data_IF_549665704295
#
_entry.id   IF_549665704295
#
_cell.length_a   1.000
_cell.length_b   1.000
_cell.length_c   1.000
_cell.angle_alpha   90.00
_cell.angle_beta   90.00
_cell.angle_gamma   90.00
#
_symmetry.space_group_name_H-M   'P 1'
#
loop_
_entity.id
_entity.type
_entity.pdbx_description
1 polymer ?
#
# COMPACT_ATOMS: atom_id res chain seq x y z
N UNK A 1 8.64 2.49 -20.58
CA UNK A 1 7.30 2.64 -20.15
C UNK A 1 6.87 1.30 -19.97
N UNK A 2 7.25 0.39 -19.71
CA UNK A 2 6.84 -0.91 -18.97
C UNK A 2 6.42 -0.46 -17.33
N UNK A 3 6.67 0.11 -16.64
CA UNK A 3 6.02 0.11 -15.47
C UNK A 3 4.44 1.26 -15.36
N UNK A 4 4.62 1.82 -16.75
CA UNK A 4 2.94 2.22 -16.71
C UNK A 4 1.83 1.61 -16.26
N UNK A 5 1.77 -0.09 -17.21
CA UNK A 5 1.10 -0.63 -16.65
C UNK A 5 1.16 -1.13 -15.27
N UNK A 6 1.59 -1.80 -14.12
CA UNK A 6 1.77 -2.17 -13.14
C UNK A 6 1.39 -0.77 -12.21
N UNK A 7 1.77 0.53 -12.53
CA UNK A 7 1.62 1.64 -11.69
C UNK A 7 0.24 1.84 -11.94
N UNK A 8 -0.80 1.62 -13.50
CA UNK A 8 -1.91 2.45 -13.19
C UNK A 8 -2.93 0.91 -13.14
N UNK A 9 -2.63 -0.24 -12.98
CA UNK A 9 -2.86 -1.32 -12.05
C UNK A 9 -2.80 -0.93 -10.29
N UNK A 10 -1.88 -0.51 -10.21
CA UNK A 10 -1.90 -0.66 -8.68
C UNK A 10 -2.93 1.11 -7.91
N UNK A 11 -3.04 1.68 -9.33
CA UNK A 11 -4.14 3.06 -9.03
C UNK A 11 -5.57 2.54 -9.01
N UNK A 12 -5.68 1.53 -9.59
CA UNK A 12 -6.93 0.97 -9.78
C UNK A 12 -7.46 0.29 -8.68
N UNK A 13 -6.36 -0.41 -8.66
CA UNK A 13 -6.53 -0.77 -6.87
C UNK A 13 -6.30 -0.66 -5.31
N UNK A 14 -5.73 0.28 -5.97
CA UNK A 14 -5.57 1.74 -4.45
C UNK A 14 -6.81 2.36 -4.43
N UNK A 15 -7.85 3.23 -5.48
CA UNK A 15 -8.81 3.29 -5.41
C UNK A 15 -10.18 2.67 -5.15
N UNK A 16 -10.15 1.19 -5.37
CA UNK A 16 -11.22 0.29 -4.86
C UNK A 16 -11.01 0.28 -3.65
N UNK A 17 -9.49 -0.29 -2.89
CA UNK A 17 -9.83 -0.57 -1.59
C UNK A 17 -10.14 0.53 -0.84
N UNK A 18 -9.57 1.68 -0.88
CA UNK A 18 -9.76 3.50 -0.51
C UNK A 18 -10.99 3.71 -0.41
N UNK A 19 -11.64 4.02 -1.51
CA UNK A 19 -13.14 4.53 -1.47
C UNK A 19 -14.45 3.07 -1.80
N UNK A 20 -14.02 2.24 -2.44
CA UNK A 20 -15.10 1.33 -2.41
C UNK A 20 -14.80 0.39 -1.75
N UNK A 21 -14.06 0.29 -0.49
CA UNK A 21 -13.46 -0.67 1.18
C UNK A 21 -13.69 -2.05 0.31
N UNK A 22 -12.96 -2.21 -0.98
CA UNK A 22 -12.79 -3.56 -1.33
C UNK A 22 -11.64 -4.55 -0.68
N UNK A 23 -12.33 -4.93 0.59
CA UNK A 23 -11.41 -5.64 1.54
C UNK A 23 -11.32 -7.12 1.18
N UNK A 24 -10.96 -7.53 -0.12
CA UNK A 24 -10.67 -9.26 -0.46
C UNK A 24 -9.26 -9.14 -0.97
N UNK A 25 -8.88 -7.71 -1.60
CA UNK A 25 -7.88 -7.37 -2.19
C UNK A 25 -6.30 -6.86 -0.73
N UNK A 26 -7.29 -6.75 0.34
CA UNK A 26 -5.76 -6.74 1.56
C UNK A 26 -6.32 -8.27 1.95
N UNK A 27 -4.72 -8.84 1.13
CA UNK A 27 -4.09 -10.35 1.99
C UNK A 27 -4.41 -10.79 3.37
N UNK A 28 -3.89 -9.98 4.08
CA UNK A 28 -3.42 -10.03 5.73
C UNK A 28 -4.92 -10.12 6.32
N UNK A 29 -5.86 -9.18 5.88
CA UNK A 29 -7.53 -9.00 6.05
C UNK A 29 -7.75 -10.32 5.69
N UNK A 30 -7.84 -10.81 4.32
CA UNK A 30 -8.34 -11.43 3.82
C UNK A 30 -8.22 -13.70 4.27
N UNK A 31 -7.12 -13.83 4.89
CA UNK A 31 -6.22 -14.98 5.20
C UNK A 31 -6.67 -14.98 6.48
N UNK A 32 -6.94 -13.64 7.27
CA UNK A 32 -7.25 -13.80 8.93
C UNK A 32 -8.64 -14.20 9.26
N UNK A 33 -8.62 -15.39 10.27
CA UNK A 33 -9.61 -15.81 11.35
C UNK A 33 -11.16 -14.61 11.22
N UNK A 34 -12.06 -15.50 11.38
CA UNK A 34 -13.60 -14.11 11.58
C UNK A 34 -13.23 -13.17 12.53
N UNK A 35 -12.48 -14.19 13.66
CA UNK A 35 -12.62 -13.38 15.17
C UNK A 35 -11.59 -12.78 15.04
N UNK A 36 -10.34 -12.47 14.17
CA UNK A 36 -9.60 -11.69 14.02
C UNK A 36 -9.78 -10.70 13.09
N UNK A 37 -10.67 -10.64 11.86
CA UNK A 37 -11.31 -9.68 11.23
C UNK A 37 -12.22 -8.93 12.07
N UNK A 38 -12.78 -9.14 12.92
CA UNK A 38 -14.04 -8.54 13.96
C UNK A 38 -13.36 -7.03 14.54
N UNK A 39 -12.25 -7.27 15.06
CA UNK A 39 -11.45 -6.47 16.06
C UNK A 39 -10.70 -4.82 14.63
N UNK A 40 -10.54 -5.55 13.40
CA UNK A 40 -10.69 -4.13 12.50
C UNK A 40 -11.45 -3.25 12.36
N UNK A 41 -11.21 -1.69 12.34
CA UNK A 41 -11.81 -0.74 11.95
C UNK A 41 -12.17 -0.78 10.22
N UNK A 42 -12.97 -1.14 9.57
CA UNK A 42 -12.69 -1.43 7.63
C UNK A 42 -12.50 0.66 7.54
N UNK A 43 -12.69 1.21 7.92
CA UNK A 43 -13.09 2.38 7.07
C UNK A 43 -11.38 3.03 7.41
N UNK A 44 -10.94 3.09 8.79
CA UNK A 44 -9.33 3.30 8.88
C UNK A 44 -8.46 2.16 8.18
N UNK A 45 -8.60 0.96 8.21
CA UNK A 45 -7.75 -0.15 7.12
C UNK A 45 -7.92 0.06 5.89
N UNK A 46 -9.23 0.29 5.10
CA UNK A 46 -9.24 0.65 3.64
C UNK A 46 -8.72 2.00 3.05
N UNK A 47 -9.00 2.95 4.19
CA UNK A 47 -7.92 4.32 3.63
C UNK A 47 -6.72 3.97 4.45
N UNK A 48 -5.87 3.48 5.21
CA UNK A 48 -4.45 3.31 5.66
C UNK A 48 -4.16 2.30 4.02
N UNK A 49 -4.62 1.40 3.76
CA UNK A 49 -4.10 0.88 2.68
C UNK A 49 -4.23 1.02 1.75
N UNK A 50 -5.52 2.15 1.25
CA UNK A 50 -5.34 2.54 -0.08
C UNK A 50 -4.45 3.19 -0.35
N UNK A 51 -3.93 3.86 0.55
CA UNK A 51 -3.09 5.53 0.78
C UNK A 51 -2.04 4.76 0.31
N UNK A 52 -1.32 3.92 0.93
CA UNK A 52 0.03 2.97 1.16
C UNK A 52 0.16 2.37 -0.68
N UNK A 53 -1.06 1.73 -1.30
CA UNK A 53 -1.13 1.69 -2.25
C UNK A 53 -0.81 2.29 -3.42
N UNK A 54 -1.57 3.77 -3.13
CA UNK A 54 -1.58 4.83 -4.33
C UNK A 54 -0.54 5.61 -3.86
N UNK A 55 0.86 5.48 -2.68
CA UNK A 55 2.07 5.60 -2.45
C UNK A 55 3.01 5.06 -3.78
N UNK A 56 3.00 3.54 -3.13
CA UNK A 56 3.12 2.50 -4.46
C UNK A 56 2.91 2.83 -6.02
N UNK A 57 1.52 2.65 -6.40
CA UNK A 57 1.60 3.34 -7.37
C UNK A 57 2.42 4.61 -8.45
N UNK A 58 2.28 6.23 -7.19
CA UNK A 58 2.82 7.28 -8.02
C UNK A 58 4.44 6.85 -7.49
N UNK A 59 4.92 6.20 -6.90
CA UNK A 59 6.70 6.22 -7.17
C UNK A 59 6.55 5.48 -8.38
N UNK A 60 6.16 4.46 -9.08
CA UNK A 60 6.13 3.37 -10.20
C UNK A 60 5.93 4.64 -11.18
N UNK A 61 4.90 5.08 -11.40
CA UNK A 61 4.29 6.37 -12.56
C UNK A 61 5.64 7.35 -12.50
N UNK A 62 6.18 7.64 -11.69
CA UNK A 62 7.18 8.46 -11.51
C UNK A 62 8.57 8.10 -11.90
N UNK A 63 8.81 7.24 -11.82
CA UNK A 63 9.85 6.20 -12.18
C UNK A 63 9.87 5.69 -13.77
N UNK A 64 8.53 5.77 -14.06
CA UNK A 64 8.48 5.33 -15.41
C UNK A 64 8.25 6.91 -16.50
N UNK A 65 7.82 7.73 -15.94
CA UNK A 65 8.18 8.95 -16.16
C UNK A 65 9.36 9.81 -16.68
N UNK A 66 10.76 9.78 -15.72
CA UNK A 66 11.64 10.28 -15.73
C UNK A 66 12.48 8.82 -16.51
N UNK A 67 12.26 8.07 -16.15
CA UNK A 67 12.92 7.30 -17.28
C UNK A 67 12.43 7.49 -19.02
N UNK A 68 11.93 7.95 -19.24
CA UNK A 68 10.97 8.38 -20.57
C UNK A 68 12.06 9.80 -21.35
N UNK A 69 11.68 10.67 -19.87
CA UNK A 69 12.49 11.99 -20.26
C UNK A 69 13.79 12.06 -20.02
N UNK A 70 14.56 11.22 -19.35
CA UNK A 70 16.10 11.10 -19.34
C UNK A 70 16.84 9.82 -19.82
N UNK A 71 16.18 9.02 -21.06
CA UNK A 71 16.59 7.87 -21.41
C UNK A 71 18.08 7.84 -21.43
N UNK A 72 18.92 8.45 -21.01
CA UNK A 72 20.46 8.13 -21.07
C UNK A 72 20.76 7.95 -19.70
N UNK A 73 20.03 8.21 -18.85
CA UNK A 73 20.35 7.90 -17.52
C UNK A 73 19.23 6.89 -16.91
N UNK A 74 18.62 6.31 -17.79
CA UNK A 74 17.84 4.92 -17.17
C UNK A 74 18.37 4.10 -16.34
N UNK A 75 19.64 3.94 -16.18
CA UNK A 75 19.95 2.50 -14.69
C UNK A 75 19.85 3.09 -13.81
N UNK A 76 20.45 4.09 -13.89
CA UNK A 76 20.31 5.07 -12.61
C UNK A 76 19.00 5.53 -11.99
N UNK A 77 18.09 5.97 -13.00
CA UNK A 77 16.86 6.14 -12.87
C UNK A 77 16.39 4.95 -11.87
N UNK A 78 15.96 3.95 -12.58
CA UNK A 78 15.75 2.87 -12.05
C UNK A 78 16.23 2.11 -10.62
N UNK A 79 17.43 2.26 -10.69
CA UNK A 79 18.58 1.89 -9.10
C UNK A 79 17.84 3.12 -8.04
N UNK A 80 17.66 3.81 -8.46
CA UNK A 80 16.77 4.81 -7.53
C UNK A 80 15.34 4.87 -6.99
N UNK A 81 15.14 4.00 -8.10
CA UNK A 81 13.29 4.05 -8.04
C UNK A 81 13.04 2.97 -7.47
N UNK A 82 13.81 1.66 -7.47
CA UNK A 82 13.25 1.04 -6.93
C UNK A 82 13.99 0.81 -5.72
N UNK A 83 15.01 1.61 -5.14
CA UNK A 83 15.54 1.59 -3.85
C UNK A 83 14.44 2.52 -3.19
N UNK A 84 13.88 3.50 -3.55
CA UNK A 84 12.82 4.39 -3.21
C UNK A 84 11.15 3.58 -2.62
N UNK A 85 11.43 2.48 -3.50
CA UNK A 85 10.15 1.79 -3.68
C UNK A 85 9.72 0.87 -2.73
N UNK A 86 11.19 0.00 -2.37
CA UNK A 86 12.02 -0.42 -1.21
C UNK A 86 11.73 0.09 -0.20
N UNK A 87 12.54 0.97 0.05
CA UNK A 87 12.29 2.15 1.21
C UNK A 87 10.97 2.47 1.76
N UNK A 88 10.06 2.96 0.93
CA UNK A 88 8.61 3.20 0.74
C UNK A 88 7.72 2.19 1.88
N UNK A 89 8.09 0.72 0.91
CA UNK A 89 7.11 -0.55 1.20
C UNK A 89 7.74 -0.92 2.24
N UNK A 90 9.21 -0.80 3.02
CA UNK A 90 9.15 -1.12 4.40
C UNK A 90 8.71 -0.33 5.37
N UNK A 91 9.09 0.93 5.74
CA UNK A 91 8.50 2.40 6.02
C UNK A 91 7.20 2.02 5.88
N UNK A 92 6.57 1.73 5.07
CA UNK A 92 5.00 1.62 5.03
C UNK A 92 4.19 0.40 5.49
N UNK A 93 5.07 -0.46 5.42
CA UNK A 93 4.45 -1.82 6.67
C UNK A 93 4.92 -1.87 7.89
N UNK A 94 5.92 -0.91 8.11
CA UNK A 94 6.11 -0.75 9.46
C UNK A 94 4.79 0.34 10.20
N UNK A 95 4.95 1.25 9.58
CA UNK A 95 3.92 2.06 9.45
C UNK A 95 2.25 1.97 10.23
N UNK A 96 1.82 0.98 9.19
CA UNK A 96 1.10 0.30 9.17
C UNK A 96 0.53 -0.77 10.41
N UNK A 97 1.80 -1.73 10.94
CA UNK A 97 2.14 -2.50 11.62
C UNK A 97 2.11 -2.14 12.91
N UNK A 98 2.34 -0.75 13.23
CA UNK A 98 2.99 0.03 14.28
C UNK A 98 1.53 0.27 15.05
N UNK A 99 1.87 0.72 16.13
CA UNK A 99 0.60 1.12 17.02
C UNK A 99 -1.12 0.94 16.86
N UNK A 100 -1.18 -0.30 16.51
CA UNK A 100 -2.52 -0.80 17.08
C UNK A 100 -3.45 0.01 15.94
N UNK A 101 -3.31 1.11 15.04
CA UNK A 101 -3.96 2.20 14.18
C UNK A 101 -4.84 1.92 13.25
N UNK A 102 -5.23 0.24 12.91
CA UNK A 102 -6.38 0.08 12.46
C UNK A 102 -8.06 -0.42 12.92
N UNK A 103 -7.49 -0.87 14.30
CA UNK A 103 -8.19 -1.72 15.19
C UNK A 103 -8.83 -0.36 15.67
N UNK A 104 -10.31 -1.43 15.96
CA UNK A 104 -11.30 -0.78 16.99
C UNK A 104 -11.11 -0.65 18.75
N UNK A 105 -11.95 0.03 19.18
CA UNK A 105 -11.41 0.50 20.79
C UNK A 105 -11.58 -1.30 21.19
N UNK A 106 -12.41 -1.70 21.16
CA UNK A 106 -12.81 -2.76 21.40
C UNK A 106 -11.44 -3.93 21.25
N UNK A 107 -11.11 -4.17 20.29
CA UNK A 107 -9.55 -4.34 19.48
C UNK A 107 -8.19 -4.37 20.34
N UNK A 108 -8.36 -3.05 20.31
CA UNK A 108 -6.80 -2.66 21.27
C UNK A 108 -7.34 -3.46 22.74
N UNK A 109 -8.20 -3.78 23.80
CA UNK A 109 -8.61 -4.33 25.00
C UNK A 109 -8.46 -5.59 24.95
N UNK A 110 -8.32 -6.62 23.54
CA UNK A 110 -8.18 -7.20 23.77
C UNK A 110 -7.23 -8.07 23.08
N UNK A 111 -6.02 -7.38 22.46
CA UNK A 111 -4.66 -7.49 22.09
C UNK A 111 -3.60 -6.79 22.92
N UNK A 112 -4.23 -6.72 24.25
CA UNK A 112 -3.47 -6.14 25.34
C UNK A 112 -3.53 -7.60 26.83
N UNK A 113 -4.19 -8.60 26.40
CA UNK A 113 -4.48 -9.56 27.27
C UNK A 113 -3.75 -10.49 26.38
#
# INVERSE_FOLDING_TARGET
MIFYLPAFLLLIIAYFIKFKKVTWLISGYNTSSKKEKEKYNLVKLCRMMGNFTFGLSLILFIMATVSMILPKQEDIVLTVGFIALAVYSVVGIAYLNTGKRVLKDEGLNSSSK
#
